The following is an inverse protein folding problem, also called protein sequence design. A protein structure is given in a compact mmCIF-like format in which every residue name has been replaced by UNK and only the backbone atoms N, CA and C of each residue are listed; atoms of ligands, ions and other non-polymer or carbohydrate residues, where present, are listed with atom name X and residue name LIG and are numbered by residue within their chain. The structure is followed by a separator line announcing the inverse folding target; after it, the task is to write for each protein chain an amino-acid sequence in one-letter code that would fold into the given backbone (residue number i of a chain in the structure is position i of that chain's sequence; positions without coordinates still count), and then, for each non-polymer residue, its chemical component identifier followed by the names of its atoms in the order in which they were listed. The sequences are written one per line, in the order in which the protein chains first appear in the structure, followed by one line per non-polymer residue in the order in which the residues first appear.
data_IF_252370658297
#
_entry.id   IF_252370658297
#
_cell.length_a   1.000
_cell.length_b   1.000
_cell.length_c   1.000
_cell.angle_alpha   90.00
_cell.angle_beta   90.00
_cell.angle_gamma   90.00
#
_symmetry.space_group_name_H-M   'P 1'
#
loop_
_entity.id
_entity.type
_entity.pdbx_description
1 polymer ?
#
# COMPACT_ATOMS: atom_id res chain seq x y z
N UNK A 1 -1.51 -24.30 5.49
CA UNK A 1 -1.02 -23.16 6.38
C UNK A 1 -1.63 -22.33 7.32
N UNK A 2 -1.18 -21.82 8.41
CA UNK A 2 -1.71 -20.63 8.72
C UNK A 2 -1.74 -19.33 8.12
N UNK A 3 -0.67 -18.91 7.87
CA UNK A 3 -0.28 -17.55 6.51
C UNK A 3 -1.12 -17.73 5.67
N UNK A 4 -1.56 -18.79 4.87
CA UNK A 4 -2.10 -19.21 3.75
C UNK A 4 -4.19 -18.64 3.95
N UNK A 5 -4.36 -19.09 5.00
CA UNK A 5 -6.13 -18.73 5.53
C UNK A 5 -5.60 -17.20 5.70
N UNK A 6 -5.17 -16.60 6.62
CA UNK A 6 -4.81 -15.02 6.57
C UNK A 6 -4.69 -14.39 5.08
N UNK A 7 -4.25 -14.58 4.16
CA UNK A 7 -3.92 -14.00 2.70
C UNK A 7 -5.23 -14.22 2.43
N UNK A 8 -6.22 -15.13 2.65
CA UNK A 8 -7.63 -15.13 2.04
C UNK A 8 -8.45 -14.47 2.53
N UNK A 9 -8.31 -14.32 4.16
CA UNK A 9 -9.05 -13.46 4.72
C UNK A 9 -8.69 -12.32 4.39
N UNK A 10 -7.28 -11.77 4.75
CA UNK A 10 -7.09 -10.11 4.15
C UNK A 10 -7.12 -9.78 2.38
N UNK A 11 -7.72 -10.66 2.07
CA UNK A 11 -7.88 -10.56 0.42
C UNK A 11 -8.70 -8.84 0.57
N UNK A 12 -10.03 -9.33 0.96
CA UNK A 12 -10.86 -7.76 1.06
C UNK A 12 -10.59 -6.49 1.90
N UNK A 13 -9.51 -6.94 2.83
CA UNK A 13 -9.01 -5.89 3.67
C UNK A 13 -8.13 -4.77 3.07
N UNK A 14 -7.52 -5.52 2.40
CA UNK A 14 -6.15 -5.17 1.61
C UNK A 14 -6.30 -4.22 0.16
N UNK A 15 -6.24 -2.64 0.08
CA UNK A 15 -6.90 -1.81 -0.99
C UNK A 15 -5.71 -2.36 -2.39
N UNK A 16 -6.41 -1.97 -3.45
CA UNK A 16 -5.72 -2.37 -4.75
C UNK A 16 -4.48 -1.64 -4.81
N UNK A 17 -4.37 -0.56 -4.24
CA UNK A 17 -3.06 0.31 -4.43
C UNK A 17 -1.95 0.28 -3.25
N UNK A 18 -2.19 -1.00 -2.37
CA UNK A 18 -1.32 -1.40 -1.76
C UNK A 18 -0.42 -1.88 -2.24
N UNK A 19 1.10 -1.90 -2.25
CA UNK A 19 1.55 -2.89 -3.56
C UNK A 19 2.71 -3.96 -2.79
N UNK A 20 3.27 -3.12 -1.43
CA UNK A 20 4.09 -3.70 -0.53
C UNK A 20 4.17 -5.58 -0.16
N UNK A 21 4.63 -5.97 -0.09
CA UNK A 21 5.07 -7.61 0.21
C UNK A 21 3.74 -8.79 -0.18
N UNK A 22 3.19 -8.52 -1.32
CA UNK A 22 2.13 -8.87 -2.01
C UNK A 22 2.59 -9.72 -2.86
N UNK A 23 1.74 -10.88 -3.28
CA UNK A 23 2.26 -11.86 -4.14
C UNK A 23 1.93 -11.45 -5.82
N UNK A 24 2.91 -11.51 -6.69
CA UNK A 24 2.94 -11.09 -8.17
C UNK A 24 2.98 -9.21 -8.14
N UNK A 25 3.14 -8.53 -6.97
CA UNK A 25 2.69 -7.09 -7.29
C UNK A 25 4.52 -6.48 -6.84
N UNK A 26 5.00 -5.90 -7.43
CA UNK A 26 6.19 -5.41 -7.59
C UNK A 26 6.24 -3.63 -7.43
N UNK A 27 7.98 -3.56 -6.89
CA UNK A 27 7.88 -1.74 -7.49
C UNK A 27 7.45 -0.96 -8.14
N UNK A 28 7.56 -1.61 -9.68
CA UNK A 28 7.42 -1.32 -11.32
C UNK A 28 5.83 -1.04 -11.49
N UNK A 29 4.87 -1.77 -10.39
CA UNK A 29 3.52 -1.53 -10.64
C UNK A 29 3.26 -0.37 -9.90
N UNK A 30 3.86 -0.47 -8.73
CA UNK A 30 3.79 1.29 -7.89
C UNK A 30 4.03 1.94 -8.53
N UNK A 31 5.20 2.64 -9.68
CA UNK A 31 5.88 3.59 -10.00
C UNK A 31 5.07 3.55 -11.11
N UNK A 32 3.98 2.88 -12.05
CA UNK A 32 3.49 3.10 -13.12
C UNK A 32 2.07 3.14 -12.84
N UNK A 33 1.51 2.97 -11.24
CA UNK A 33 0.05 3.54 -10.77
C UNK A 33 0.62 4.86 -10.25
N UNK A 34 1.93 5.34 -10.03
CA UNK A 34 2.11 6.55 -9.43
C UNK A 34 1.90 7.92 -11.06
N UNK A 35 3.07 7.15 -12.17
CA UNK A 35 2.69 7.90 -13.25
C UNK A 35 0.93 7.84 -14.08
N UNK A 36 0.51 6.84 -13.81
CA UNK A 36 -0.76 7.04 -14.67
C UNK A 36 -1.76 8.25 -13.80
N UNK A 37 -1.36 7.84 -12.60
CA UNK A 37 -2.28 9.05 -12.03
C UNK A 37 -1.82 10.49 -11.28
N UNK A 38 -0.38 10.87 -12.55
CA UNK A 38 -0.21 12.38 -11.93
C UNK A 38 -0.02 12.73 -13.91
N UNK A 39 -0.55 11.75 -14.68
CA UNK A 39 -0.32 11.59 -16.06
C UNK A 39 -1.34 13.21 -16.68
N UNK A 40 -2.67 13.10 -16.05
CA UNK A 40 -3.78 13.90 -16.49
C UNK A 40 -3.31 15.61 -15.90
N UNK A 41 -3.14 15.31 -14.80
CA UNK A 41 -2.81 17.06 -14.30
C UNK A 41 -1.20 17.94 -15.44
N UNK A 42 -0.58 16.27 -15.43
CA UNK A 42 0.83 17.03 -16.26
C UNK A 42 0.06 17.45 -17.24
N UNK A 43 -0.86 17.01 -18.52
CA UNK A 43 -1.72 17.18 -19.69
C UNK A 43 -1.76 18.61 -19.23
N UNK A 44 -2.73 19.08 -18.39
CA UNK A 44 -3.55 19.61 -18.28
C UNK A 44 -3.29 21.02 -17.58
N UNK A 45 -1.55 20.80 -17.24
CA UNK A 45 -0.60 21.77 -16.49
C UNK A 45 -1.24 21.97 -15.23
N UNK A 46 -1.67 21.07 -14.41
CA UNK A 46 -2.10 21.62 -12.92
C UNK A 46 -0.91 21.18 -12.31
N UNK A 47 -0.81 21.65 -11.06
CA UNK A 47 0.55 21.45 -10.34
C UNK A 47 0.23 20.49 -9.71
N UNK A 48 1.07 19.05 -9.59
CA UNK A 48 0.77 18.21 -8.44
C UNK A 48 1.82 18.43 -7.17
N UNK A 49 0.93 17.81 -6.51
CA UNK A 49 1.43 17.69 -4.69
C UNK A 49 1.78 16.38 -4.46
N UNK A 50 3.05 16.05 -3.32
CA UNK A 50 3.20 14.67 -3.31
C UNK A 50 3.31 14.71 -1.63
N UNK A 51 2.76 14.24 -1.11
CA UNK A 51 2.72 13.90 0.32
C UNK A 51 3.49 12.95 0.63
N UNK A 52 5.00 12.40 1.02
CA UNK A 52 5.67 11.39 1.13
C UNK A 52 5.71 11.20 2.88
N UNK A 53 5.13 9.93 3.64
CA UNK A 53 4.96 9.35 4.98
C UNK A 53 5.47 8.36 4.76
N UNK A 54 6.38 8.42 5.57
CA UNK A 54 7.54 7.49 6.04
C UNK A 54 7.29 7.28 7.99
N UNK A 55 7.51 5.70 7.95
CA UNK A 55 6.98 5.28 9.68
C UNK A 55 8.24 5.25 10.33
N UNK A 56 8.80 5.58 11.06
CA UNK A 56 10.16 5.18 12.15
C UNK A 56 9.84 3.66 12.72
N UNK A 57 10.58 2.63 11.86
CA UNK A 57 10.84 1.77 13.33
C UNK A 57 9.38 0.41 13.42
N UNK A 58 8.15 0.78 12.15
CA UNK A 58 7.08 0.45 12.40
C UNK A 58 7.13 -1.10 12.78
N UNK A 59 7.63 -1.79 12.39
CA UNK A 59 7.35 -3.59 13.25
C UNK A 59 7.70 -3.40 14.85
N UNK A 60 8.61 -2.40 15.23
CA UNK A 60 8.99 -2.31 16.48
C UNK A 60 8.06 -1.66 17.40
N UNK A 61 6.86 -0.29 16.69
CA UNK A 61 5.98 0.29 16.89
C UNK A 61 4.91 0.07 16.97
N UNK A 62 3.86 -1.14 16.07
CA UNK A 62 2.67 -1.54 16.30
C UNK A 62 2.04 -2.09 16.91
N UNK A 63 1.16 -1.20 18.03
CA UNK A 63 0.53 -1.80 18.95
C UNK A 63 -0.01 -3.06 18.80
N UNK A 64 0.05 -4.32 20.05
CA UNK A 64 -0.30 -5.41 19.46
C UNK A 64 -1.75 -5.60 19.59
N UNK A 65 -2.28 -5.22 20.52
CA UNK A 65 -3.51 -5.36 20.96
C UNK A 65 -4.45 -4.91 19.60
N UNK A 66 -4.29 -3.36 19.15
CA UNK A 66 -4.73 -2.80 18.38
C UNK A 66 -4.81 -3.93 16.79
N UNK A 67 -3.60 -3.89 16.46
CA UNK A 67 -3.11 -5.22 15.55
C UNK A 67 -4.08 -6.04 15.83
N UNK A 68 -4.30 -7.18 16.63
CA UNK A 68 -4.98 -8.17 16.47
C UNK A 68 -6.63 -8.14 16.80
N UNK A 69 -6.55 -6.91 16.94
CA UNK A 69 -8.20 -6.59 17.11
C UNK A 69 -8.72 -6.40 15.27
N UNK A 70 -7.87 -6.30 14.70
CA UNK A 70 -8.21 -5.51 13.09
C UNK A 70 -7.80 -6.67 12.46
N UNK A 71 -7.51 -7.89 12.71
CA UNK A 71 -7.54 -9.21 12.12
C UNK A 71 -8.13 -10.23 12.50
#
# INVERSE_FOLDING_TARGET
TLKGRLQECLRDLIRTNQIGFRRNIGTLQAISELIEFLTPGYHSRHPARMVTLDLDKEFDKVDHKTLIQTL
#
